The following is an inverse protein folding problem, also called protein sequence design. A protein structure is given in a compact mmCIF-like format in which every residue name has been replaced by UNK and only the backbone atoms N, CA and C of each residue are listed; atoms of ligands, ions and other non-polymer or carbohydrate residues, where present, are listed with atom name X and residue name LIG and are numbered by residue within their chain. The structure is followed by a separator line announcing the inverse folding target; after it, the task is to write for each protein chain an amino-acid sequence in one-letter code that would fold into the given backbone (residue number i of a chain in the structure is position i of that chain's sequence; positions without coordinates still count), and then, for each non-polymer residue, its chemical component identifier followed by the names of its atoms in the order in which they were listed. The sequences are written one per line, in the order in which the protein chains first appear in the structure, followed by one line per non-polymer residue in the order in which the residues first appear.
data_IF_152744210087
#
_entry.id   IF_152744210087
#
_cell.length_a   1.000
_cell.length_b   1.000
_cell.length_c   1.000
_cell.angle_alpha   90.00
_cell.angle_beta   90.00
_cell.angle_gamma   90.00
#
_symmetry.space_group_name_H-M   'P 1'
#
loop_
_entity.id
_entity.type
_entity.pdbx_description
1 polymer ?
#
# COMPACT_ATOMS: atom_id res chain seq x y z
N UNK A 1 13.06 -7.44 -5.35
CA UNK A 1 14.51 -6.89 -4.97
C UNK A 1 13.94 -5.20 -4.43
N UNK A 2 13.57 -4.96 -3.45
CA UNK A 2 12.89 -3.58 -3.69
C UNK A 2 14.12 -2.43 -3.88
N UNK A 3 13.51 -1.38 -4.98
CA UNK A 3 15.09 -0.28 -5.30
C UNK A 3 14.40 0.72 -3.78
N UNK A 4 15.79 1.11 -3.68
CA UNK A 4 15.48 2.35 -2.90
C UNK A 4 15.30 3.69 -3.30
N UNK A 5 14.79 3.93 -4.52
CA UNK A 5 13.63 4.98 -5.44
C UNK A 5 12.43 4.61 -5.13
N UNK A 6 11.87 2.93 -5.04
CA UNK A 6 11.20 2.74 -4.56
C UNK A 6 10.45 2.84 -2.90
N UNK A 7 10.67 3.08 -2.35
CA UNK A 7 10.73 3.25 -0.75
C UNK A 7 10.28 4.85 -0.39
N UNK A 8 9.54 5.10 0.81
CA UNK A 8 9.88 6.38 1.75
C UNK A 8 9.68 5.59 3.07
N UNK A 9 9.95 6.43 4.15
CA UNK A 9 9.65 6.75 5.11
C UNK A 9 8.12 6.36 5.03
N UNK A 10 7.52 5.30 6.47
CA UNK A 10 6.13 5.08 6.63
C UNK A 10 6.10 3.83 5.44
N UNK A 11 6.55 3.31 4.50
CA UNK A 11 6.15 2.69 3.69
C UNK A 11 6.16 1.00 4.67
N UNK A 12 5.36 -0.07 4.31
CA UNK A 12 5.73 -1.03 4.91
C UNK A 12 6.46 -2.11 4.04
N UNK A 13 8.02 -2.58 4.81
CA UNK A 13 8.44 -3.79 3.73
C UNK A 13 8.70 -5.03 4.42
N UNK A 14 9.29 -6.20 4.33
CA UNK A 14 9.15 -6.94 4.94
C UNK A 14 10.70 -7.54 4.88
N UNK A 15 11.17 -8.75 6.23
CA UNK A 15 12.37 -8.96 5.85
C UNK A 15 11.96 -10.42 6.13
N UNK A 16 13.42 -11.72 6.36
CA UNK A 16 13.60 -12.63 6.88
C UNK A 16 14.29 -12.57 7.92
N UNK A 17 13.55 -13.07 9.10
CA UNK A 17 14.80 -12.65 10.57
C UNK A 17 16.05 -13.94 10.53
N UNK A 18 16.00 -13.81 11.63
CA UNK A 18 17.40 -14.96 12.36
C UNK A 18 16.94 -16.48 12.44
N UNK A 19 15.52 -16.68 12.23
CA UNK A 19 14.98 -18.12 12.06
C UNK A 19 14.00 -17.91 10.75
N UNK A 20 14.15 -17.75 10.12
CA UNK A 20 13.38 -17.43 8.28
C UNK A 20 12.66 -17.38 8.62
N UNK A 21 11.74 -16.29 9.43
CA UNK A 21 10.01 -16.05 9.73
C UNK A 21 9.81 -14.43 8.83
N UNK A 22 9.36 -14.84 8.55
CA UNK A 22 8.53 -13.00 7.48
C UNK A 22 7.90 -11.98 8.41
N UNK A 23 9.13 -11.06 8.69
CA UNK A 23 8.57 -9.93 9.84
C UNK A 23 7.98 -8.77 8.88
N UNK A 24 6.88 -8.28 8.55
CA UNK A 24 7.07 -7.23 7.99
C UNK A 24 6.98 -5.83 8.93
N UNK A 25 7.73 -4.42 8.46
CA UNK A 25 7.46 -3.56 9.71
C UNK A 25 7.72 -2.40 8.56
N UNK A 26 7.62 -1.31 9.20
CA UNK A 26 7.07 0.24 8.40
C UNK A 26 8.77 0.93 8.64
N UNK A 27 9.58 1.34 7.85
CA UNK A 27 10.06 2.22 7.50
C UNK A 27 10.29 3.50 8.41
N UNK A 28 11.35 3.42 9.09
CA UNK A 28 12.02 4.95 9.94
C UNK A 28 12.79 5.90 9.56
N UNK A 29 13.51 5.39 8.73
CA UNK A 29 14.45 5.78 7.81
C UNK A 29 15.04 5.28 6.93
N UNK A 30 16.02 6.00 5.64
CA UNK A 30 16.57 5.73 4.47
C UNK A 30 17.89 6.18 4.62
N UNK A 31 19.19 5.28 4.56
CA UNK A 31 20.33 6.48 4.53
C UNK A 31 21.54 5.30 4.71
N UNK A 32 22.16 5.49 3.47
CA UNK A 32 23.55 4.84 2.88
C UNK A 32 23.29 3.50 2.69
N UNK A 33 22.55 2.81 2.10
CA UNK A 33 22.11 1.81 2.10
C UNK A 33 21.53 0.63 2.60
N UNK A 34 20.72 1.44 4.39
CA UNK A 34 20.31 0.73 4.93
C UNK A 34 18.95 1.21 5.05
N UNK A 35 18.24 0.34 5.48
CA UNK A 35 16.87 0.88 6.28
C UNK A 35 16.80 0.48 7.73
N UNK A 36 16.20 1.76 8.16
CA UNK A 36 16.18 2.08 9.40
C UNK A 36 14.61 1.40 10.04
N UNK A 37 14.72 1.16 11.23
CA UNK A 37 13.41 1.01 12.10
C UNK A 37 13.85 0.39 13.57
N UNK A 38 13.66 0.99 14.57
CA UNK A 38 13.73 0.54 15.93
C UNK A 38 13.42 -0.76 16.61
N UNK A 39 12.66 -1.45 15.99
CA UNK A 39 12.14 -2.77 16.22
C UNK A 39 13.12 -3.59 15.97
N UNK A 40 13.93 -3.74 14.74
CA UNK A 40 15.03 -4.62 14.20
C UNK A 40 16.04 -4.80 15.32
N UNK A 41 16.41 -5.95 15.79
CA UNK A 41 17.69 -6.63 16.54
C UNK A 41 19.00 -5.90 16.28
N UNK A 42 19.23 -4.74 14.55
CA UNK A 42 20.23 -4.00 14.75
C UNK A 42 19.63 -2.20 14.57
N UNK A 43 18.44 -2.23 14.67
CA UNK A 43 17.72 -1.06 14.03
C UNK A 43 17.90 -0.19 12.75
N UNK A 44 18.25 -1.42 12.10
CA UNK A 44 18.38 -1.72 10.22
C UNK A 44 18.78 -3.25 9.66
N UNK A 45 18.29 -3.09 8.55
CA UNK A 45 18.86 -3.94 8.00
C UNK A 45 19.41 -3.60 6.56
N UNK A 46 19.72 -3.87 5.68
CA UNK A 46 20.50 -4.06 4.53
C UNK A 46 19.20 -3.57 3.15
N UNK A 47 19.03 -2.87 2.49
CA UNK A 47 17.98 -2.50 1.09
C UNK A 47 17.99 -4.06 0.74
N UNK A 48 19.04 -4.26 0.29
CA UNK A 48 18.98 -6.10 -0.36
C UNK A 48 18.25 -6.95 0.48
N UNK A 49 17.88 -6.92 1.72
CA UNK A 49 17.38 -7.74 2.64
C UNK A 49 16.11 -7.24 2.63
N UNK A 50 15.31 -5.98 2.25
CA UNK A 50 14.03 -6.45 2.33
C UNK A 50 13.56 -6.29 0.92
N UNK A 51 12.38 -6.41 1.48
CA UNK A 51 11.59 -7.44 0.29
C UNK A 51 10.11 -6.50 0.34
N UNK A 52 9.49 -6.25 -1.07
CA UNK A 52 8.07 -5.89 -1.10
C UNK A 52 6.93 -6.46 -0.58
N UNK A 53 6.38 -5.85 0.32
CA UNK A 53 4.96 -7.00 0.50
C UNK A 53 4.21 -6.84 -0.90
N UNK A 54 3.41 -7.86 -0.62
CA UNK A 54 2.24 -8.13 -2.01
C UNK A 54 1.00 -7.82 -1.41
N UNK A 55 0.46 -6.94 -2.39
CA UNK A 55 -0.77 -6.22 -1.97
C UNK A 55 -2.10 -7.24 -2.08
N UNK A 56 -2.68 -7.43 -1.32
CA UNK A 56 -4.19 -8.16 -1.38
C UNK A 56 -4.74 -7.53 -0.65
N UNK A 57 -6.29 -8.17 -1.28
CA UNK A 57 -7.86 -7.54 -0.63
C UNK A 57 -7.68 -7.60 1.03
N UNK A 58 -7.32 -8.72 1.44
CA UNK A 58 -7.25 -7.96 3.05
C UNK A 58 -6.45 -6.80 3.67
N UNK A 59 -5.47 -6.54 2.71
CA UNK A 59 -4.52 -5.60 3.28
C UNK A 59 -5.34 -4.35 2.44
N UNK A 60 -6.12 -4.18 1.49
CA UNK A 60 -6.87 -2.64 1.11
C UNK A 60 -8.00 -2.46 2.48
N UNK A 61 -8.57 -4.13 3.06
CA UNK A 61 -9.44 -3.46 4.13
C UNK A 61 -8.49 -2.99 5.50
N UNK A 62 -7.39 -3.14 5.65
CA UNK A 62 -6.89 -3.18 6.75
C UNK A 62 -6.51 -1.54 6.97
N UNK A 63 -6.46 -1.20 5.16
CA UNK A 63 -6.57 0.23 4.85
C UNK A 63 -7.88 0.98 5.23
N UNK A 64 -8.42 0.36 5.38
CA UNK A 64 -10.14 0.83 5.56
C UNK A 64 -10.27 1.15 3.93
N UNK A 65 -9.82 0.44 3.00
CA UNK A 65 -10.97 0.60 2.09
C UNK A 65 -12.52 -0.18 2.16
N UNK A 66 -13.23 -0.03 2.00
CA UNK A 66 -14.33 -0.14 1.78
C UNK A 66 -15.32 -0.65 0.38
N UNK A 67 -15.41 -1.97 0.36
CA UNK A 67 -15.80 -2.69 -0.58
C UNK A 67 -17.23 -2.20 -1.18
N UNK A 68 -17.76 -2.14 -2.06
CA UNK A 68 -18.71 -1.83 -2.72
C UNK A 68 -20.00 -2.71 -2.02
N UNK A 69 -20.95 -2.32 -1.43
CA UNK A 69 -22.07 -2.65 -1.31
C UNK A 69 -23.07 -3.04 -2.14
N UNK A 70 -23.06 -4.42 -2.44
CA UNK A 70 -24.21 -4.91 -4.17
C UNK A 70 -25.70 -4.54 -3.53
N UNK A 71 -26.21 -4.52 -2.13
CA UNK A 71 -27.69 -4.01 -1.60
C UNK A 71 -27.91 -2.76 -1.87
N UNK A 72 -26.37 -1.75 -1.98
CA UNK A 72 -26.76 -0.30 -2.53
C UNK A 72 -26.42 -0.22 -4.16
N UNK A 73 -26.39 -1.43 -5.17
CA UNK A 73 -26.34 -1.82 -6.25
C UNK A 73 -24.44 -1.27 -6.45
N UNK A 74 -23.83 -1.11 -5.54
CA UNK A 74 -22.00 -0.86 -5.98
C UNK A 74 -21.63 -1.94 -6.34
N UNK A 75 -20.51 -1.49 -7.06
CA UNK A 75 -19.59 -3.22 -7.26
C UNK A 75 -18.80 -3.34 -6.30
N UNK A 76 -18.55 -4.79 -5.48
CA UNK A 76 -18.53 -5.76 -4.75
C UNK A 76 -16.41 -5.52 -5.09
N UNK A 77 -16.07 -5.32 -6.04
CA UNK A 77 -15.00 -5.62 -6.47
C UNK A 77 -13.99 -4.05 -6.48
N UNK A 78 -15.10 -2.97 -5.95
CA UNK A 78 -14.42 -1.77 -5.90
C UNK A 78 -14.18 -1.96 -4.77
N UNK A 79 -13.08 -0.65 -4.36
CA UNK A 79 -12.49 -0.61 -3.25
C UNK A 79 -12.34 0.93 -2.97
N UNK A 80 -12.98 1.67 -2.18
CA UNK A 80 -13.47 3.20 -1.60
C UNK A 80 -12.33 3.62 -0.29
N UNK A 81 -11.32 4.41 -0.81
CA UNK A 81 -11.41 5.37 0.62
C UNK A 81 -11.32 6.41 0.37
N UNK A 82 -12.34 7.29 1.41
CA UNK A 82 -12.38 8.55 1.44
C UNK A 82 -11.18 8.70 2.30
N UNK A 83 -10.43 10.08 1.71
CA UNK A 83 -9.64 10.78 2.09
C UNK A 83 -10.13 12.37 2.52
N UNK A 84 -11.18 13.03 1.76
CA UNK A 84 -11.41 13.91 2.39
C UNK A 84 -13.01 14.56 2.39
N UNK A 85 -13.95 15.20 2.50
CA UNK A 85 -15.49 15.42 2.44
C UNK A 85 -15.98 15.34 1.00
N UNK A 86 -14.90 15.66 -0.27
CA UNK A 86 -15.28 15.89 -1.59
C UNK A 86 -14.59 14.38 -2.46
N UNK A 87 -13.73 13.98 -2.13
CA UNK A 87 -13.24 12.83 -2.91
C UNK A 87 -12.71 11.81 -2.08
N UNK A 88 -13.00 10.66 -2.80
CA UNK A 88 -12.39 9.34 -2.68
C UNK A 88 -11.06 8.76 -3.69
N UNK A 89 -10.90 7.88 -3.14
CA UNK A 89 -9.82 6.47 -3.89
C UNK A 89 -10.31 5.44 -3.71
N UNK A 90 -10.58 5.14 -5.26
CA UNK A 90 -10.84 3.84 -6.01
C UNK A 90 -9.78 2.63 -6.09
N UNK A 91 -10.10 1.44 -6.04
CA UNK A 91 -8.96 0.51 -6.63
C UNK A 91 -10.41 -0.44 -6.93
N UNK A 92 -10.36 -1.14 -8.21
CA UNK A 92 -10.81 -2.53 -8.41
C UNK A 92 -9.99 -3.54 -8.47
N UNK A 93 -10.33 -4.56 -7.73
CA UNK A 93 -9.56 -6.13 -7.69
C UNK A 93 -10.16 -6.58 -8.72
N UNK A 94 -9.34 -7.77 -9.28
CA UNK A 94 -9.49 -8.24 -10.38
C UNK A 94 -8.72 -9.81 -10.71
N UNK A 95 -8.99 -10.64 -9.72
CA UNK A 95 -8.43 -11.42 -9.52
C UNK A 95 -7.05 -10.93 -8.75
N UNK A 96 -6.01 -10.62 -9.18
CA UNK A 96 -4.61 -10.84 -8.58
C UNK A 96 -4.05 -8.99 -9.04
N UNK A 97 -5.28 -8.75 -9.57
CA UNK A 97 -4.89 -6.98 -10.32
C UNK A 97 -5.65 -6.39 -9.59
N UNK A 98 -4.83 -4.94 -8.93
CA UNK A 98 -5.71 -3.87 -7.95
C UNK A 98 -5.24 -2.69 -9.33
N UNK A 99 -6.23 -2.38 -10.04
CA UNK A 99 -6.36 -1.19 -10.54
C UNK A 99 -7.03 0.31 -9.84
N UNK A 100 -5.93 1.05 -10.33
CA UNK A 100 -6.45 2.33 -9.60
C UNK A 100 -7.44 2.76 -10.89
N UNK A 101 -8.94 3.75 -10.11
CA UNK A 101 -10.10 4.27 -10.71
C UNK A 101 -10.35 5.80 -10.29
N UNK A 102 -10.74 6.83 -11.22
CA UNK A 102 -11.04 7.80 -11.10
C UNK A 102 -12.30 8.37 -11.48
N UNK A 103 -12.56 9.07 -10.86
CA UNK A 103 -14.12 9.92 -11.51
C UNK A 103 -13.82 10.34 -12.52
N UNK A 104 -15.09 10.33 -13.83
CA UNK A 104 -15.02 10.90 -15.24
C UNK A 104 -16.60 11.60 -15.12
N UNK A 105 -16.82 11.69 -16.35
CA UNK A 105 -18.30 12.29 -16.59
C UNK A 105 -18.63 11.05 -17.24
N UNK A 106 -18.07 10.35 -17.43
CA UNK A 106 -19.15 8.93 -17.97
C UNK A 106 -18.77 7.60 -17.05
N UNK A 107 -18.58 7.87 -15.45
CA UNK A 107 -18.09 7.17 -14.42
C UNK A 107 -16.82 6.93 -14.11
N UNK A 108 -16.41 5.73 -13.38
CA UNK A 108 -15.01 5.52 -12.58
C UNK A 108 -14.43 4.64 -13.95
N UNK A 109 -13.12 5.36 -14.25
CA UNK A 109 -12.31 5.03 -15.34
C UNK A 109 -11.30 4.50 -14.79
N UNK A 110 -10.22 3.21 -15.27
CA UNK A 110 -8.76 2.93 -14.75
C UNK A 110 -7.91 3.83 -15.28
N UNK A 111 -6.74 4.37 -14.52
CA UNK A 111 -5.80 5.37 -14.61
C UNK A 111 -4.58 4.44 -13.71
N UNK A 112 -3.75 4.65 -14.86
CA UNK A 112 -2.03 4.29 -14.07
C UNK A 112 -1.62 3.38 -14.28
N UNK A 113 -0.65 2.60 -13.37
CA UNK A 113 -0.21 0.91 -13.72
C UNK A 113 -0.54 0.82 -12.66
N UNK A 114 -1.31 -1.25 -13.01
CA UNK A 114 -1.89 -1.69 -11.77
C UNK A 114 -1.06 -1.54 -10.06
N UNK A 115 -1.28 -1.85 -9.49
CA UNK A 115 -0.43 -1.88 -8.05
C UNK A 115 -0.33 -3.56 -7.68
N UNK A 116 0.91 -3.62 -7.07
CA UNK A 116 1.17 -5.11 -7.15
C UNK A 116 1.19 -5.44 -5.37
N UNK A 117 2.25 -4.30 -5.13
CA UNK A 117 2.61 -4.35 -3.57
C UNK A 117 2.08 -3.07 -2.40
N UNK A 118 2.46 -3.24 -1.32
CA UNK A 118 1.85 -2.53 -0.37
C UNK A 118 2.50 -0.77 -0.75
N UNK A 119 3.93 -1.11 -0.63
CA UNK A 119 4.45 0.41 -0.95
C UNK A 119 4.18 1.06 -2.40
N UNK A 120 3.83 0.66 -3.12
CA UNK A 120 3.10 1.13 -4.38
C UNK A 120 1.91 2.09 -3.71
N UNK A 121 1.12 0.85 -2.57
CA UNK A 121 -0.56 1.76 -3.04
C UNK A 121 -0.26 2.93 -1.98
N UNK A 122 0.65 2.77 -1.11
CA UNK A 122 0.84 3.81 -0.12
C UNK A 122 2.00 5.08 -0.12
N UNK A 123 2.57 4.69 -1.57
CA UNK A 123 3.18 6.04 -2.18
C UNK A 123 1.86 6.81 -2.64
N UNK A 124 1.00 5.75 -3.42
CA UNK A 124 0.10 6.11 -4.62
C UNK A 124 -0.52 7.03 -4.01
N UNK A 125 -1.18 6.48 -2.29
CA UNK A 125 -2.03 7.33 -1.23
C UNK A 125 -1.16 9.11 -1.41
N UNK A 126 0.10 8.89 -0.92
CA UNK A 126 0.92 9.93 -0.21
C UNK A 126 1.01 10.99 -1.54
N UNK A 127 1.20 10.34 -2.71
CA UNK A 127 1.35 11.53 -3.94
C UNK A 127 -0.17 12.26 -4.45
N UNK A 128 -1.39 11.50 -3.93
CA UNK A 128 -2.45 12.15 -4.22
C UNK A 128 -3.24 12.88 -3.30
N UNK A 129 -2.83 12.39 -1.76
CA UNK A 129 -3.47 13.29 -0.33
C UNK A 129 -2.25 14.04 0.41
N UNK A 130 -1.02 13.98 0.02
CA UNK A 130 -0.13 13.99 0.79
C UNK A 130 -0.02 13.65 2.41
N UNK A 131 -0.51 12.59 2.72
CA UNK A 131 -1.30 11.61 4.08
C UNK A 131 -0.40 10.48 3.86
N UNK A 132 0.45 10.15 4.87
CA UNK A 132 0.35 8.60 5.27
C UNK A 132 -1.01 7.81 5.20
N UNK A 133 -0.30 6.67 4.65
CA UNK A 133 -1.56 5.14 4.66
C UNK A 133 -0.96 4.43 5.48
N UNK A 134 -2.14 4.34 6.89
CA UNK A 134 -1.54 3.29 8.27
C UNK A 134 -2.25 2.56 8.23
N UNK A 135 -1.98 1.32 8.56
CA UNK A 135 -2.27 0.14 9.24
C UNK A 135 -3.70 0.74 10.53
N UNK A 136 -4.78 0.45 10.38
CA UNK A 136 -5.81 0.81 11.48
C UNK A 136 -5.46 -0.45 12.43
N UNK A 137 -5.01 -0.29 13.57
CA UNK A 137 -4.93 -0.93 14.64
C UNK A 137 -6.54 -1.77 15.43
#
# INVERSE_FOLDING_TARGET
MIDAADIRIGNYVWYYDYNMLEQAFQVEGIYNGYIYNSGLPQSKITLEKANPCLLDAYMLRRFSFIAGDPDYKEDPDMFSLKYNRLNSLHIKVTGDVFQPYTDSPVGLIPYGLPIVHVHQLQNWYHALTRDELEIMY
#
